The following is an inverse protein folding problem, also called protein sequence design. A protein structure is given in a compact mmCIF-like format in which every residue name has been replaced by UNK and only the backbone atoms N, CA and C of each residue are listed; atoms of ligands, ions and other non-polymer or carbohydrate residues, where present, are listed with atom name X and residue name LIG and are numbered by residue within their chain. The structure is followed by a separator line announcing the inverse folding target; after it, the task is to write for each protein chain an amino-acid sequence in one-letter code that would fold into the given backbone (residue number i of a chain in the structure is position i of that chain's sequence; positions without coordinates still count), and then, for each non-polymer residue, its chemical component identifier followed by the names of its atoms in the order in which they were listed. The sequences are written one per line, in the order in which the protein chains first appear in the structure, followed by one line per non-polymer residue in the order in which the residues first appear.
data_IF_986281898744
#
_entry.id   IF_986281898744
#
_cell.length_a   1.000
_cell.length_b   1.000
_cell.length_c   1.000
_cell.angle_alpha   90.00
_cell.angle_beta   90.00
_cell.angle_gamma   90.00
#
_symmetry.space_group_name_H-M   'P 1'
#
loop_
_entity.id
_entity.type
_entity.pdbx_description
1 polymer ?
#
# COMPACT_ATOMS: atom_id res chain seq x y z
N UNK A 1 -28.08 21.58 17.25
CA UNK A 1 -28.48 22.94 16.90
C UNK A 1 -28.30 23.14 15.55
N UNK A 2 -29.49 22.52 14.55
CA UNK A 2 -29.47 22.52 13.37
C UNK A 2 -29.06 23.55 13.09
N UNK A 3 -27.60 23.17 12.04
CA UNK A 3 -26.81 24.57 10.99
C UNK A 3 -27.77 24.44 9.85
N UNK A 4 -27.93 25.84 9.17
CA UNK A 4 -29.13 25.76 7.85
C UNK A 4 -28.29 25.71 6.94
N UNK A 5 -29.00 24.76 5.86
CA UNK A 5 -28.73 24.29 4.58
C UNK A 5 -27.52 25.91 3.98
N UNK A 6 -27.98 26.73 4.14
CA UNK A 6 -27.11 28.15 3.86
C UNK A 6 -25.63 28.16 4.36
N UNK A 7 -25.68 27.85 5.51
CA UNK A 7 -23.92 27.55 5.69
C UNK A 7 -23.52 26.53 5.37
N UNK A 8 -23.83 25.91 5.21
CA UNK A 8 -23.04 24.31 4.75
C UNK A 8 -22.69 24.62 3.06
N UNK A 9 -23.69 25.40 1.98
CA UNK A 9 -23.43 26.03 1.33
C UNK A 9 -22.13 27.64 0.91
N UNK A 10 -22.14 27.88 2.01
CA UNK A 10 -21.03 29.42 2.10
C UNK A 10 -20.22 28.39 2.96
N UNK A 11 -20.17 27.30 3.18
CA UNK A 11 -18.77 26.70 3.66
C UNK A 11 -18.25 25.81 2.43
N UNK A 12 -18.83 25.21 1.99
CA UNK A 12 -18.40 24.89 0.66
C UNK A 12 -17.67 25.49 -0.67
N UNK A 13 -18.59 27.13 -0.62
CA UNK A 13 -17.90 27.76 -1.53
C UNK A 13 -16.62 28.82 -1.38
N UNK A 14 -16.46 28.74 0.42
CA UNK A 14 -15.38 29.28 0.81
C UNK A 14 -14.55 28.18 1.02
N UNK A 15 -14.82 27.11 0.68
CA UNK A 15 -13.66 26.30 0.88
C UNK A 15 -13.30 25.32 2.05
N UNK A 16 -14.09 25.62 3.39
CA UNK A 16 -14.44 25.40 4.13
C UNK A 16 -14.47 23.75 4.58
N UNK A 17 -15.22 23.27 3.49
CA UNK A 17 -15.97 21.82 3.36
C UNK A 17 -15.86 21.52 1.84
N UNK A 18 -15.03 20.40 1.61
CA UNK A 18 -15.29 19.54 0.42
C UNK A 18 -16.38 19.00 -0.02
N UNK A 19 -16.41 19.54 -0.83
CA UNK A 19 -17.38 18.55 -1.46
C UNK A 19 -17.01 17.80 -2.72
N UNK A 20 -17.94 16.53 -3.41
CA UNK A 20 -18.08 15.87 -4.54
C UNK A 20 -19.28 16.74 -5.10
N UNK A 21 -19.36 16.27 -6.66
CA UNK A 21 -20.54 16.52 -7.53
C UNK A 21 -21.11 14.61 -7.96
N UNK A 22 -21.96 14.01 -7.70
CA UNK A 22 -22.77 13.52 -8.63
C UNK A 22 -22.74 13.70 -10.04
N UNK A 23 -23.04 12.16 -10.46
CA UNK A 23 -23.99 12.07 -12.09
C UNK A 23 -24.98 12.76 -12.14
N UNK A 24 -25.51 12.94 -11.05
CA UNK A 24 -26.75 14.01 -11.19
C UNK A 24 -26.61 15.22 -10.82
N UNK A 25 -25.48 15.64 -10.83
CA UNK A 25 -24.89 17.36 -10.76
C UNK A 25 -25.28 17.57 -9.04
N UNK A 26 -25.57 16.79 -8.16
CA UNK A 26 -26.30 16.64 -6.84
C UNK A 26 -24.22 16.90 -6.26
N UNK A 27 -24.63 17.76 -5.17
CA UNK A 27 -23.56 18.22 -4.30
C UNK A 27 -23.61 17.27 -3.03
N UNK A 28 -22.32 16.45 -3.18
CA UNK A 28 -22.63 15.04 -1.80
C UNK A 28 -20.96 15.74 -1.05
N UNK A 29 -21.45 15.59 0.21
CA UNK A 29 -20.15 16.09 1.11
C UNK A 29 -20.18 14.43 2.13
N UNK A 30 -19.19 14.13 1.97
CA UNK A 30 -18.49 12.96 3.05
C UNK A 30 -18.96 13.12 4.51
N UNK A 31 -19.55 12.39 5.37
CA UNK A 31 -19.29 12.19 7.05
C UNK A 31 -18.53 13.30 7.41
N UNK A 32 -17.24 12.55 7.23
CA UNK A 32 -15.75 12.79 7.66
C UNK A 32 -15.45 14.21 7.65
N UNK A 33 -16.03 14.90 6.35
CA UNK A 33 -15.53 16.35 6.32
C UNK A 33 -17.12 17.29 7.68
N UNK A 34 -18.17 16.55 7.25
CA UNK A 34 -18.85 17.24 7.86
C UNK A 34 -18.32 16.96 9.39
N UNK A 35 -17.75 16.31 10.08
CA UNK A 35 -17.43 16.01 11.32
C UNK A 35 -16.11 17.01 11.84
N UNK A 36 -15.19 17.07 10.76
CA UNK A 36 -13.74 17.61 10.45
C UNK A 36 -14.21 19.26 10.71
N UNK A 37 -15.19 19.89 10.39
CA UNK A 37 -15.80 20.89 9.93
C UNK A 37 -16.85 21.19 11.68
N UNK A 38 -17.30 20.65 11.60
CA UNK A 38 -18.95 20.93 12.63
C UNK A 38 -18.33 20.21 13.86
N UNK A 39 -17.67 19.09 14.16
CA UNK A 39 -17.52 17.95 15.33
C UNK A 39 -18.67 16.97 15.54
N UNK A 40 -18.74 16.35 16.03
CA UNK A 40 -19.41 15.17 16.32
C UNK A 40 -21.38 15.69 15.94
N UNK A 41 -21.75 14.83 14.74
CA UNK A 41 -22.68 15.08 14.57
C UNK A 41 -23.65 14.29 15.08
N UNK A 42 -25.12 14.61 15.95
CA UNK A 42 -25.70 14.14 16.86
C UNK A 42 -26.83 13.49 15.54
N UNK A 43 -26.89 12.51 14.98
CA UNK A 43 -27.91 11.99 14.38
C UNK A 43 -28.78 11.88 13.54
N UNK A 44 -28.75 11.18 12.11
CA UNK A 44 -29.88 10.74 11.34
C UNK A 44 -29.58 9.39 11.43
N UNK A 45 -30.62 8.19 12.14
CA UNK A 45 -30.64 6.91 11.16
C UNK A 45 -30.55 5.69 12.85
N UNK A 46 -30.47 6.15 13.60
CA UNK A 46 -30.75 5.12 14.81
C UNK A 46 -31.35 5.15 16.23
N UNK A 47 -32.75 5.25 16.42
CA UNK A 47 -33.15 4.97 17.68
C UNK A 47 -32.17 3.51 18.43
N UNK A 48 -31.44 4.46 19.25
CA UNK A 48 -30.55 3.75 19.93
C UNK A 48 -30.57 4.62 20.91
N UNK A 49 -31.69 4.42 22.16
CA UNK A 49 -31.38 4.55 23.74
C UNK A 49 -30.33 4.99 24.52
N UNK A 50 -30.25 6.24 24.73
CA UNK A 50 -29.52 6.78 25.61
C UNK A 50 -28.49 5.94 26.37
N UNK A 51 -26.91 6.04 26.07
CA UNK A 51 -25.75 5.62 26.53
C UNK A 51 -25.03 6.01 26.62
N UNK A 52 -24.69 7.08 27.12
CA UNK A 52 -23.53 8.00 26.95
C UNK A 52 -22.80 7.76 28.53
N UNK A 53 -22.16 6.74 28.84
CA UNK A 53 -21.25 6.04 29.64
C UNK A 53 -20.05 4.99 29.01
N UNK A 54 -20.34 4.32 27.96
CA UNK A 54 -20.04 3.26 27.75
C UNK A 54 -19.09 2.94 26.08
N UNK A 55 -19.25 3.90 25.17
CA UNK A 55 -18.23 4.59 24.19
C UNK A 55 -17.12 5.04 23.90
N UNK A 56 -16.49 5.27 24.76
CA UNK A 56 -15.38 5.75 25.08
C UNK A 56 -14.03 4.64 25.04
N UNK A 57 -14.71 4.00 26.06
CA UNK A 57 -13.75 2.47 25.74
C UNK A 57 -13.75 1.80 24.75
N UNK A 58 -14.90 1.47 24.14
CA UNK A 58 -15.07 0.54 23.09
C UNK A 58 -14.01 1.20 22.05
N UNK A 59 -13.88 2.75 21.70
CA UNK A 59 -13.20 2.99 20.73
C UNK A 59 -12.06 2.80 20.59
N UNK A 60 -11.34 3.05 21.62
CA UNK A 60 -10.13 2.94 21.81
C UNK A 60 -9.54 1.59 22.07
N UNK A 61 -10.75 0.78 22.35
CA UNK A 61 -9.98 -0.63 22.31
C UNK A 61 -10.01 -1.69 20.96
N UNK A 62 -11.22 -0.75 20.17
CA UNK A 62 -10.84 -0.60 18.70
C UNK A 62 -10.32 -0.42 18.03
N UNK A 63 -9.43 0.75 17.94
CA UNK A 63 -8.51 1.41 17.59
C UNK A 63 -7.27 0.78 17.94
N UNK A 64 -7.07 0.09 19.05
CA UNK A 64 -5.46 -0.98 19.86
C UNK A 64 -5.82 -2.00 18.93
N UNK A 65 -6.71 -2.64 18.45
CA UNK A 65 -6.77 -3.78 18.10
C UNK A 65 -6.43 -4.15 16.42
N UNK A 66 -6.77 -2.63 15.89
CA UNK A 66 -6.84 -2.30 14.38
C UNK A 66 -4.79 -1.73 14.40
N UNK A 67 -4.64 -1.01 15.46
CA UNK A 67 -2.90 -1.23 15.65
C UNK A 67 -2.49 -2.47 15.73
N UNK A 68 -2.76 -3.29 16.23
CA UNK A 68 -2.12 -4.15 16.58
C UNK A 68 -2.07 -5.21 15.31
N UNK A 69 -3.04 -5.57 14.22
CA UNK A 69 -3.64 -6.10 13.16
C UNK A 69 -2.67 -5.30 12.33
N UNK A 70 -2.45 -3.89 12.17
CA UNK A 70 -1.49 -3.52 11.60
C UNK A 70 -0.03 -3.71 11.53
N UNK A 71 0.47 -3.92 12.64
CA UNK A 71 1.83 -4.21 13.51
C UNK A 71 1.72 -5.77 12.83
N UNK A 72 1.13 -6.70 13.31
CA UNK A 72 1.02 -8.10 12.87
C UNK A 72 1.21 -7.81 10.92
N UNK A 73 0.59 -7.49 10.54
CA UNK A 73 0.58 -7.15 8.73
C UNK A 73 2.01 -6.66 8.77
N UNK A 74 2.40 -5.79 9.16
CA UNK A 74 3.75 -5.12 8.46
C UNK A 74 4.73 -6.02 9.04
N UNK A 75 4.73 -6.58 10.39
CA UNK A 75 5.87 -7.97 10.39
C UNK A 75 5.91 -8.89 9.65
N UNK A 76 4.56 -9.10 9.05
CA UNK A 76 4.63 -10.28 8.13
C UNK A 76 5.09 -9.78 6.69
N UNK A 77 4.88 -8.55 6.58
CA UNK A 77 5.37 -8.09 5.13
C UNK A 77 6.94 -7.94 5.44
N UNK A 78 7.48 -7.92 6.35
CA UNK A 78 9.08 -7.47 6.42
C UNK A 78 9.68 -9.01 6.22
N UNK A 79 8.97 -9.51 7.07
CA UNK A 79 9.86 -10.64 7.14
C UNK A 79 9.51 -11.52 5.52
N UNK A 80 8.31 -11.28 4.77
CA UNK A 80 8.25 -11.98 3.14
C UNK A 80 9.07 -10.94 2.53
N UNK A 81 9.31 -9.68 2.86
CA UNK A 81 10.44 -9.19 2.00
C UNK A 81 11.47 -9.51 2.49
N UNK A 82 12.08 -9.90 3.33
CA UNK A 82 13.31 -10.57 3.96
C UNK A 82 13.90 -12.03 3.07
N UNK A 83 12.62 -12.64 2.81
CA UNK A 83 12.53 -13.91 2.42
C UNK A 83 13.03 -13.67 0.94
N UNK A 84 11.96 -12.87 0.18
CA UNK A 84 12.19 -12.59 -1.20
C UNK A 84 13.38 -12.38 -1.83
N UNK A 85 14.60 -10.75 -0.46
CA UNK A 85 15.73 -10.19 -0.88
C UNK A 85 16.94 -11.88 -0.74
N UNK A 86 16.62 -12.71 0.17
CA UNK A 86 17.86 -14.11 0.61
C UNK A 86 17.28 -14.60 -0.63
N UNK A 87 16.62 -15.16 -1.38
CA UNK A 87 16.27 -15.83 -2.55
C UNK A 87 16.84 -15.19 -4.01
N UNK A 88 16.01 -14.02 -3.69
CA UNK A 88 17.04 -13.48 -5.16
C UNK A 88 18.44 -13.54 -4.64
N UNK A 89 19.04 -12.98 -3.48
CA UNK A 89 20.94 -13.19 -3.27
C UNK A 89 21.11 -14.73 -3.98
N UNK A 90 20.36 -15.66 -3.63
CA UNK A 90 20.80 -17.12 -4.11
C UNK A 90 21.08 -17.15 -5.25
N UNK A 91 19.90 -16.99 -5.98
CA UNK A 91 19.20 -16.94 -7.37
C UNK A 91 20.82 -16.10 -8.04
N UNK A 92 21.10 -15.27 -7.56
CA UNK A 92 22.20 -14.39 -8.37
C UNK A 92 23.25 -14.89 -8.34
N UNK A 93 23.52 -15.81 -7.12
CA UNK A 93 25.29 -16.39 -7.43
C UNK A 93 25.28 -17.68 -8.13
N UNK A 94 23.49 -18.18 -7.85
CA UNK A 94 23.65 -19.40 -9.06
C UNK A 94 24.25 -19.33 -10.47
N UNK A 95 23.24 -17.76 -10.93
CA UNK A 95 23.57 -17.59 -12.24
C UNK A 95 25.37 -17.22 -12.39
N UNK A 96 25.71 -16.37 -11.51
CA UNK A 96 27.19 -16.11 -11.41
C UNK A 96 27.84 -17.21 -11.25
N UNK A 97 28.23 -17.98 -10.66
CA UNK A 97 28.75 -19.36 -10.62
C UNK A 97 28.30 -20.03 -12.04
N UNK A 98 27.25 -20.03 -13.03
CA UNK A 98 27.03 -20.61 -14.17
C UNK A 98 28.06 -19.87 -15.22
N UNK A 99 27.35 -18.52 -15.05
CA UNK A 99 28.30 -17.68 -16.26
C UNK A 99 30.10 -18.30 -16.07
N UNK A 100 30.62 -18.39 -14.86
CA UNK A 100 31.93 -18.54 -14.39
C UNK A 100 31.91 -19.73 -15.04
N UNK A 101 31.25 -20.94 -15.07
CA UNK A 101 31.67 -22.19 -15.19
C UNK A 101 31.44 -22.22 -16.55
N UNK A 102 30.96 -21.51 -17.28
CA UNK A 102 30.59 -21.62 -18.86
C UNK A 102 31.60 -20.78 -19.86
N UNK A 103 32.60 -19.67 -19.07
CA UNK A 103 33.57 -18.49 -19.50
C UNK A 103 34.50 -19.65 -19.05
N UNK A 104 34.97 -20.89 -18.39
CA UNK A 104 35.79 -21.69 -18.09
C UNK A 104 35.69 -22.97 -19.18
N UNK A 105 34.60 -23.39 -19.50
CA UNK A 105 34.30 -24.14 -20.63
C UNK A 105 34.46 -23.49 -21.56
N UNK A 106 35.15 -22.58 -22.18
CA UNK A 106 34.99 -21.59 -23.37
C UNK A 106 36.94 -22.50 -24.02
N UNK A 107 37.42 -23.40 -23.49
CA UNK A 107 38.92 -23.70 -24.45
C UNK A 107 38.22 -24.42 -25.92
N UNK A 108 36.94 -24.68 -26.10
CA UNK A 108 36.47 -25.06 -27.56
C UNK A 108 37.28 -24.05 -28.83
N UNK A 109 36.40 -22.81 -28.54
CA UNK A 109 36.56 -21.70 -29.59
C UNK A 109 38.51 -21.55 -30.34
N UNK A 110 39.15 -22.10 -28.66
CA UNK A 110 40.68 -21.78 -29.19
C UNK A 110 41.19 -23.15 -29.71
N UNK A 111 40.58 -23.94 -29.48
CA UNK A 111 41.37 -25.46 -30.08
C UNK A 111 40.92 -25.68 -31.53
N UNK A 112 39.86 -24.81 -31.83
CA UNK A 112 39.19 -24.99 -33.42
C UNK A 112 40.25 -24.51 -34.08
N UNK A 113 40.48 -22.97 -33.44
CA UNK A 113 41.36 -22.17 -34.57
C UNK A 113 42.69 -22.79 -34.86
N UNK A 114 43.49 -22.95 -33.40
CA UNK A 114 44.48 -23.53 -33.58
C UNK A 114 44.91 -25.23 -34.52
N UNK A 115 43.30 -26.24 -34.57
CA UNK A 115 43.77 -27.19 -35.09
C UNK A 115 43.76 -26.53 -36.47
N UNK A 116 42.72 -25.87 -37.06
CA UNK A 116 43.19 -25.42 -38.44
C UNK A 116 43.80 -24.52 -38.89
N UNK A 117 44.66 -23.53 -38.11
CA UNK A 117 46.05 -23.44 -38.46
C UNK A 117 46.86 -24.26 -38.66
N UNK A 118 47.00 -25.65 -38.18
CA UNK A 118 47.61 -26.53 -38.15
C UNK A 118 47.41 -27.38 -39.33
N UNK A 119 45.94 -27.33 -39.87
CA UNK A 119 45.92 -27.90 -41.24
C UNK A 119 45.75 -27.05 -42.44
N UNK A 120 46.02 -25.66 -42.15
CA UNK A 120 46.56 -24.99 -43.51
C UNK A 120 47.35 -24.29 -43.99
N UNK A 121 48.81 -24.90 -42.88
CA UNK A 121 50.21 -24.20 -42.63
C UNK A 121 51.13 -25.36 -43.22
N UNK A 122 50.90 -25.90 -44.69
CA UNK A 122 51.42 -26.91 -44.75
C UNK A 122 51.56 -26.72 -46.60
#
# INVERSE_FOLDING_TARGET
MSKSRTTLYRHMDSGVLSYETDATKNRTIDVSELQRVYGSIKGFGADVTESNSTKENNSEQSATSEIELLKAKLELLQSQLEIERQEKQQLLRIVESQAESMKQLSPAKDQKRNWLQRLFSR
#
